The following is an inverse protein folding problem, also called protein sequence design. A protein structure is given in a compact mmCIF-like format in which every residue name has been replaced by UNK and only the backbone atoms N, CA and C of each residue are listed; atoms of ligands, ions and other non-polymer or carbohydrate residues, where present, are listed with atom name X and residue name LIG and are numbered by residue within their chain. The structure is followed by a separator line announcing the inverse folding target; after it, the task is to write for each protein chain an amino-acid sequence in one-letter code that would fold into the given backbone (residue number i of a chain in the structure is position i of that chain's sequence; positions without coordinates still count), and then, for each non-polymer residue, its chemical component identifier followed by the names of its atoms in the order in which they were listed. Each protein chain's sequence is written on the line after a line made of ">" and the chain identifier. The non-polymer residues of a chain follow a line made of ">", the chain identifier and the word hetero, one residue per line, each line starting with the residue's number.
data_IF_745665468247
#
_entry.id   IF_745665468247
#
_cell.length_a   1.000
_cell.length_b   1.000
_cell.length_c   1.000
_cell.angle_alpha   90.00
_cell.angle_beta   90.00
_cell.angle_gamma   90.00
#
_symmetry.space_group_name_H-M   'P 1'
#
loop_
_entity.id
_entity.type
_entity.pdbx_description
1 polymer ?
#
# COMPACT_ATOMS: atom_id res chain seq x y z
N UNK A 1 1.84 1.34 12.23
CA UNK A 1 1.82 2.24 13.54
C UNK A 1 0.82 2.10 13.94
N UNK A 2 0.32 1.40 15.01
CA UNK A 2 -0.92 1.65 15.59
C UNK A 2 -1.00 2.00 17.20
N UNK A 3 -2.00 3.03 17.56
CA UNK A 3 -1.89 3.32 19.36
C UNK A 3 -3.43 3.23 20.08
N UNK A 4 -3.35 3.21 21.13
CA UNK A 4 -4.47 3.27 21.91
C UNK A 4 -4.62 4.15 23.38
N UNK A 5 -5.83 5.03 23.74
CA UNK A 5 -5.80 5.35 25.04
C UNK A 5 -6.64 4.97 25.56
N UNK A 6 -6.64 5.07 27.08
CA UNK A 6 -7.52 4.25 28.10
C UNK A 6 -8.73 5.44 28.93
N UNK A 7 -9.98 5.33 28.98
CA UNK A 7 -10.66 6.00 30.33
C UNK A 7 -10.46 5.69 31.19
N UNK A 8 -10.26 6.98 32.49
CA UNK A 8 -10.48 7.37 34.04
C UNK A 8 -11.82 6.65 34.41
N UNK A 9 -11.87 5.99 35.85
CA UNK A 9 -12.73 5.93 37.13
C UNK A 9 -13.24 6.83 37.91
N UNK A 10 -14.20 7.03 38.52
CA UNK A 10 -14.18 6.98 39.91
C UNK A 10 -14.80 6.12 40.99
N UNK A 11 -15.85 6.62 42.22
CA UNK A 11 -14.62 6.09 43.19
C UNK A 11 -15.26 4.90 44.16
N UNK A 12 -14.31 4.31 45.53
CA UNK A 12 -14.15 3.21 46.23
C UNK A 12 -15.40 3.83 47.38
N UNK A 13 -15.55 3.09 48.45
CA UNK A 13 -16.12 2.73 49.50
C UNK A 13 -14.64 1.58 50.48
N UNK A 14 -14.52 2.52 51.84
CA UNK A 14 -13.59 1.47 52.15
C UNK A 14 -13.80 0.36 52.65
N UNK A 15 -12.72 -1.02 52.78
CA UNK A 15 -12.05 -1.37 54.26
C UNK A 15 -12.04 -2.66 54.64
N UNK A 16 -10.98 -3.26 54.49
CA UNK A 16 -10.19 -4.46 54.98
C UNK A 16 -9.16 -4.58 54.49
N UNK A 17 -7.83 -4.19 55.94
CA UNK A 17 -6.46 -5.03 55.71
C UNK A 17 -6.44 -6.14 55.79
N UNK A 18 -5.19 -7.00 54.77
CA UNK A 18 -4.37 -7.85 55.43
C UNK A 18 -3.45 -8.03 54.25
N UNK A 19 -2.20 -8.46 54.64
CA UNK A 19 -1.31 -8.63 54.08
C UNK A 19 -0.64 -8.54 52.79
N UNK A 20 0.28 -8.01 52.88
CA UNK A 20 2.05 -7.99 52.01
C UNK A 20 2.18 -8.96 51.17
N UNK A 21 2.16 -9.06 50.03
CA UNK A 21 3.03 -9.52 49.27
C UNK A 21 3.40 -9.59 48.05
N UNK A 22 5.37 -9.14 48.49
CA UNK A 22 6.18 -8.32 47.56
C UNK A 22 6.18 -9.79 46.13
N UNK A 23 6.24 -8.65 45.40
CA UNK A 23 6.88 -9.28 44.01
C UNK A 23 7.50 -10.04 43.77
N UNK A 24 6.96 -10.48 42.47
CA UNK A 24 8.55 -11.28 41.53
C UNK A 24 8.11 -11.18 39.85
N UNK A 25 7.96 -9.85 39.43
CA UNK A 25 7.89 -9.90 37.75
C UNK A 25 9.17 -9.94 37.01
N UNK A 26 9.13 -10.69 36.35
CA UNK A 26 10.47 -11.13 35.67
C UNK A 26 10.45 -9.85 34.52
N UNK A 27 11.97 -8.90 34.87
CA UNK A 27 12.18 -8.42 34.06
C UNK A 27 13.69 -9.20 33.01
N UNK A 28 13.22 -9.21 31.49
CA UNK A 28 14.49 -9.61 30.62
C UNK A 28 15.39 -8.62 30.79
N UNK A 29 16.67 -9.38 31.02
CA UNK A 29 18.09 -8.73 30.85
C UNK A 29 18.39 -8.78 29.88
N UNK A 30 18.69 -8.54 28.96
CA UNK A 30 19.13 -8.60 27.48
C UNK A 30 20.99 -8.34 28.11
N UNK A 31 22.12 -8.88 27.54
CA UNK A 31 23.36 -8.89 27.83
C UNK A 31 23.79 -8.09 27.15
N UNK A 32 24.83 -7.17 27.61
CA UNK A 32 25.52 -5.71 27.11
C UNK A 32 26.03 -6.19 25.34
N UNK A 33 25.11 -5.75 24.56
CA UNK A 33 26.34 -5.36 23.51
C UNK A 33 25.69 -3.99 23.05
N UNK A 34 26.79 -3.02 22.95
CA UNK A 34 26.74 -1.50 22.13
C UNK A 34 25.50 -1.31 21.56
N UNK A 35 24.30 -1.17 21.12
CA UNK A 35 23.19 -0.62 20.46
C UNK A 35 23.31 0.75 20.87
N UNK A 36 23.52 1.64 20.36
CA UNK A 36 23.13 2.89 20.08
C UNK A 36 21.68 3.16 20.57
N UNK A 37 20.95 3.85 21.76
CA UNK A 37 19.82 3.95 21.80
C UNK A 37 19.34 4.62 20.74
N UNK A 38 18.18 4.25 20.06
CA UNK A 38 17.23 5.04 18.95
C UNK A 38 16.43 5.84 20.08
N UNK A 39 16.19 6.93 19.73
CA UNK A 39 15.48 8.28 20.10
C UNK A 39 14.24 8.16 20.54
N UNK A 40 14.05 8.03 21.98
CA UNK A 40 12.13 7.60 22.44
C UNK A 40 11.40 8.10 22.33
N UNK A 41 11.32 9.52 21.01
CA UNK A 41 10.58 10.16 21.02
C UNK A 41 8.95 9.69 19.88
N UNK A 42 8.73 8.67 19.39
CA UNK A 42 7.74 8.16 19.52
C UNK A 42 6.38 8.38 20.45
N UNK A 43 6.59 7.90 21.42
CA UNK A 43 5.53 7.77 22.80
C UNK A 43 5.54 9.01 24.37
N UNK A 44 6.70 9.52 23.49
CA UNK A 44 7.04 11.00 24.65
C UNK A 44 5.35 11.62 24.30
N UNK A 45 4.58 11.41 25.69
CA UNK A 45 3.52 12.85 25.13
C UNK A 45 2.16 12.23 24.52
N UNK A 46 2.24 11.60 24.14
CA UNK A 46 1.32 10.64 23.55
C UNK A 46 0.50 8.70 24.42
N UNK A 47 -0.80 9.14 25.52
CA UNK A 47 -1.20 8.31 25.49
C UNK A 47 -1.82 6.81 24.88
N UNK A 48 -0.57 6.02 23.99
CA UNK A 48 -0.72 5.61 22.74
C UNK A 48 0.14 4.60 22.65
N UNK A 49 0.06 3.00 22.14
CA UNK A 49 1.08 2.03 22.35
C UNK A 49 1.21 1.44 20.97
N UNK A 50 1.84 1.91 20.11
CA UNK A 50 3.04 1.54 18.83
C UNK A 50 2.35 -0.11 18.75
N UNK A 51 1.81 -0.75 17.66
CA UNK A 51 2.19 -1.81 17.34
C UNK A 51 2.70 -1.82 16.38
N UNK A 52 4.02 -2.50 15.81
CA UNK A 52 4.24 -2.56 14.41
C UNK A 52 4.90 -4.14 13.46
N UNK A 53 4.05 -4.24 12.60
CA UNK A 53 4.24 -5.49 12.06
C UNK A 53 5.20 -5.65 10.69
N UNK A 54 6.33 -5.45 11.15
CA UNK A 54 7.31 -4.54 10.14
C UNK A 54 7.93 -5.75 8.55
N UNK A 55 7.09 -6.72 8.64
CA UNK A 55 6.89 -7.63 7.14
C UNK A 55 5.41 -8.02 7.17
N UNK A 56 4.85 -7.75 6.28
CA UNK A 56 3.11 -8.49 5.83
C UNK A 56 3.76 -10.09 4.81
N UNK A 57 4.79 -9.59 4.21
CA UNK A 57 5.10 -10.45 3.04
C UNK A 57 6.29 -10.97 3.24
N UNK A 58 6.87 -12.07 4.25
CA UNK A 58 8.26 -12.49 4.25
C UNK A 58 8.30 -13.60 2.83
N UNK A 59 7.82 -13.77 2.50
CA UNK A 59 8.26 -14.54 1.28
C UNK A 59 8.84 -13.74 -0.12
N UNK A 60 7.59 -12.53 0.01
CA UNK A 60 7.68 -11.71 -1.32
C UNK A 60 9.63 -10.65 -1.03
N UNK A 61 9.54 -10.04 0.52
CA UNK A 61 10.81 -9.82 1.02
C UNK A 61 12.00 -10.73 0.75
N UNK A 62 12.15 -12.08 1.00
CA UNK A 62 12.56 -12.68 0.79
C UNK A 62 13.44 -12.94 -0.75
N UNK A 63 12.52 -12.69 -1.68
CA UNK A 63 12.58 -12.69 -2.88
C UNK A 63 13.15 -11.44 -3.73
N UNK A 64 13.29 -10.73 -2.84
CA UNK A 64 13.36 -8.52 -3.22
C UNK A 64 15.07 -8.64 -2.26
N UNK A 65 15.52 -10.00 -1.68
CA UNK A 65 16.41 -9.14 -0.99
C UNK A 65 17.93 -9.10 -1.86
N UNK A 66 18.14 -9.53 -2.67
CA UNK A 66 19.16 -9.47 -4.18
C UNK A 66 18.95 -7.66 -4.41
N UNK A 67 18.30 -7.05 -4.14
CA UNK A 67 18.40 -5.34 -4.63
C UNK A 67 18.46 -4.93 -3.35
N UNK A 68 17.33 -4.80 -2.31
CA UNK A 68 17.07 -4.29 -1.04
C UNK A 68 18.91 -3.77 -0.52
N UNK A 69 19.88 -4.38 -0.53
CA UNK A 69 20.98 -4.09 -0.10
C UNK A 69 21.68 -3.26 -0.88
N UNK A 70 21.36 -2.49 -1.91
CA UNK A 70 21.72 -1.30 -2.98
C UNK A 70 22.78 -1.53 -3.54
N UNK A 71 23.19 -1.31 -4.32
CA UNK A 71 23.06 0.35 -5.12
C UNK A 71 21.46 -0.16 -5.79
N UNK A 72 21.01 1.17 -5.25
CA UNK A 72 19.73 1.57 -5.62
C UNK A 72 19.75 2.21 -6.76
N UNK A 73 20.14 1.83 -8.30
CA UNK A 73 19.85 1.92 -9.41
C UNK A 73 18.75 1.19 -10.14
N UNK A 74 17.96 2.20 -11.62
CA UNK A 74 16.76 1.65 -11.97
C UNK A 74 17.13 0.27 -12.31
N UNK A 75 18.16 0.24 -13.49
CA UNK A 75 18.15 -1.41 -14.30
C UNK A 75 18.96 -2.14 -13.10
N UNK A 76 19.29 -1.95 -11.52
CA UNK A 76 19.90 -3.37 -10.59
C UNK A 76 18.41 -3.46 -10.00
N UNK A 77 17.20 -2.99 -10.14
CA UNK A 77 15.98 -2.83 -9.15
C UNK A 77 15.33 -4.17 -10.06
N UNK A 78 15.06 -3.28 -11.61
CA UNK A 78 13.80 -4.06 -12.34
C UNK A 78 14.46 -5.37 -12.37
N UNK A 79 15.86 -5.46 -12.65
CA UNK A 79 16.30 -6.87 -13.34
C UNK A 79 16.59 -7.59 -11.74
N UNK A 80 16.24 -7.27 -10.73
CA UNK A 80 16.01 -8.30 -9.22
C UNK A 80 14.67 -7.87 -8.84
N UNK A 81 14.00 -7.22 -9.23
CA UNK A 81 13.03 -7.22 -8.13
C UNK A 81 11.51 -8.08 -8.52
N UNK A 82 10.61 -8.35 -7.31
CA UNK A 82 9.85 -9.60 -7.89
C UNK A 82 8.83 -8.55 -7.26
N UNK A 83 7.45 -8.92 -7.75
CA UNK A 83 5.91 -8.85 -7.14
C UNK A 83 5.47 -10.09 -7.43
N UNK A 84 4.37 -10.55 -6.20
CA UNK A 84 3.98 -11.81 -6.35
C UNK A 84 2.43 -11.08 -7.12
N UNK A 85 2.08 -12.47 -7.77
CA UNK A 85 0.72 -11.99 -8.49
C UNK A 85 -0.11 -11.45 -7.74
N UNK A 86 -1.46 -10.64 -8.44
CA UNK A 86 -2.73 -10.39 -7.86
C UNK A 86 -3.02 -11.39 -6.81
N UNK A 87 -3.07 -12.43 -6.97
CA UNK A 87 -4.06 -13.52 -5.71
C UNK A 87 -2.68 -13.83 -4.57
N UNK A 88 -1.48 -13.23 -4.98
CA UNK A 88 -0.55 -14.17 -3.76
C UNK A 88 -0.30 -12.61 -2.92
N UNK A 89 -0.99 -11.23 -3.26
CA UNK A 89 -1.05 -10.10 -2.83
C UNK A 89 -1.54 -9.98 -0.88
N UNK A 90 -1.14 -10.32 0.17
CA UNK A 90 -1.84 -9.86 1.36
C UNK A 90 -2.38 -9.51 1.66
N UNK A 91 -2.40 -8.16 1.14
CA UNK A 91 -3.55 -6.84 1.68
C UNK A 91 -4.75 -6.45 0.89
N UNK A 92 -4.74 -7.77 0.05
CA UNK A 92 -5.75 -7.48 -1.52
C UNK A 92 -6.94 -9.03 -0.76
N UNK A 93 -8.11 -8.48 -0.84
CA UNK A 93 -9.43 -9.57 -0.42
C UNK A 93 -10.26 -9.49 -1.41
N UNK A 94 -9.94 -9.28 -2.84
CA UNK A 94 -11.09 -9.68 -3.86
C UNK A 94 -12.55 -10.26 -3.28
N UNK A 95 -12.24 -11.53 -3.20
CA UNK A 95 -13.60 -12.42 -2.44
C UNK A 95 -13.67 -12.25 -1.27
N UNK A 96 -13.36 -11.36 -0.47
CA UNK A 96 -13.44 -10.37 0.89
C UNK A 96 -13.06 -10.97 2.33
N UNK A 97 -12.76 -10.85 3.26
CA UNK A 97 -12.22 -10.89 4.55
C UNK A 97 -12.53 -12.65 4.76
N UNK A 98 -14.21 -13.12 4.64
CA UNK A 98 -14.18 -14.85 5.03
C UNK A 98 -13.62 -15.64 3.56
N UNK A 99 -13.01 -15.36 2.72
CA UNK A 99 -12.55 -16.26 1.77
C UNK A 99 -10.67 -15.83 1.56
N UNK A 100 -10.49 -15.34 2.99
CA UNK A 100 -9.21 -15.21 2.65
C UNK A 100 -8.29 -16.17 3.02
N UNK A 101 -7.83 -16.54 1.98
CA UNK A 101 -6.40 -18.16 1.49
C UNK A 101 -5.32 -17.91 1.96
N UNK A 102 -4.49 -16.58 1.84
CA UNK A 102 -3.19 -16.63 2.59
C UNK A 102 -2.97 -16.81 3.59
N UNK A 103 -2.16 -17.43 4.68
CA UNK A 103 -1.86 -16.88 5.92
C UNK A 103 -1.66 -15.75 6.48
N UNK A 104 -0.79 -15.30 5.37
CA UNK A 104 -0.30 -13.37 6.22
C UNK A 104 -1.94 -12.81 6.39
N UNK A 105 -2.35 -13.13 5.23
CA UNK A 105 -3.61 -12.23 5.43
C UNK A 105 -4.74 -12.57 6.13
N UNK A 106 -4.48 -13.71 6.60
CA UNK A 106 -5.65 -14.33 7.65
C UNK A 106 -5.23 -13.34 8.93
N UNK A 107 -3.67 -13.61 9.20
CA UNK A 107 -2.72 -13.06 10.42
C UNK A 107 -3.44 -11.78 11.00
N UNK A 108 -3.00 -10.58 9.42
CA UNK A 108 -3.09 -9.40 9.37
C UNK A 108 -4.92 -8.75 10.27
N UNK A 109 -5.52 -10.11 9.67
CA UNK A 109 -7.23 -9.80 9.81
C UNK A 109 -7.57 -10.06 11.00
N UNK A 110 -7.40 -11.09 11.54
CA UNK A 110 -6.86 -11.65 13.03
C UNK A 110 -6.26 -10.70 14.03
N UNK A 111 -5.15 -9.74 13.68
CA UNK A 111 -4.40 -8.67 14.35
C UNK A 111 -5.14 -7.61 14.65
N UNK A 112 -5.93 -7.48 13.66
CA UNK A 112 -6.96 -6.36 12.92
C UNK A 112 -7.84 -6.02 14.03
N UNK A 113 -8.81 -7.70 14.43
CA UNK A 113 -9.76 -7.89 15.08
C UNK A 113 -9.70 -8.08 16.80
N UNK A 114 -8.48 -8.13 16.72
CA UNK A 114 -7.43 -8.32 18.33
C UNK A 114 -7.87 -6.66 18.60
N UNK A 115 -6.89 -6.51 18.43
CA UNK A 115 -5.97 -4.63 18.58
C UNK A 115 -7.21 -3.74 18.49
N UNK A 116 -8.14 -3.76 16.86
CA UNK A 116 -9.20 -2.76 17.18
C UNK A 116 -8.47 -1.08 16.78
N UNK A 117 -7.28 -1.29 16.22
CA UNK A 117 -6.21 0.00 16.44
C UNK A 117 -7.34 1.26 15.95
N UNK A 118 -7.34 2.37 16.78
CA UNK A 118 -7.93 3.76 16.21
C UNK A 118 -7.33 3.99 14.97
N UNK A 119 -6.16 4.24 14.85
CA UNK A 119 -5.30 4.18 13.90
C UNK A 119 -4.30 3.19 13.44
N UNK A 120 -4.26 2.74 11.77
CA UNK A 120 -3.49 1.70 11.16
C UNK A 120 -2.84 2.89 10.14
N UNK A 121 -1.52 2.78 10.31
CA UNK A 121 -0.42 3.37 8.86
C UNK A 121 -0.08 1.92 8.45
N UNK A 122 -0.77 1.67 7.09
CA UNK A 122 0.08 1.08 5.68
C UNK A 122 1.21 1.67 5.41
N UNK A 123 2.10 1.14 5.31
CA UNK A 123 3.85 1.71 4.78
C UNK A 123 3.87 1.49 3.27
N UNK A 124 3.69 1.88 2.13
CA UNK A 124 3.70 1.49 0.65
C UNK A 124 4.94 2.33 0.24
N UNK A 125 5.36 1.72 -1.38
CA UNK A 125 6.14 2.68 -1.72
C UNK A 125 5.59 2.30 -3.59
N UNK A 126 5.90 3.38 -4.18
CA UNK A 126 5.74 3.70 -5.74
C UNK A 126 7.53 3.83 -5.95
N UNK A 127 7.42 2.92 -7.32
CA UNK A 127 9.12 3.23 -7.82
C UNK A 127 9.30 4.23 -8.02
N UNK A 128 9.15 4.96 -9.11
CA UNK A 128 9.53 6.13 -9.83
C UNK A 128 7.64 7.38 -9.59
N UNK A 129 8.05 8.39 -9.18
CA UNK A 129 6.66 9.08 -8.93
C UNK A 129 6.95 10.07 -7.83
N UNK A 130 5.90 10.44 -7.25
CA UNK A 130 5.63 11.39 -6.30
C UNK A 130 4.98 10.39 -5.12
N UNK A 131 4.54 11.26 -3.23
CA UNK A 131 4.80 10.41 -2.48
C UNK A 131 3.25 11.41 -2.13
N UNK A 132 2.55 10.22 -1.91
CA UNK A 132 1.02 10.53 -1.42
C UNK A 132 0.47 9.91 -0.54
N UNK A 133 -0.90 10.02 0.40
CA UNK A 133 -1.57 9.48 1.13
C UNK A 133 -3.00 8.89 0.86
N UNK A 134 -3.47 7.86 1.15
CA UNK A 134 -4.90 7.20 0.66
C UNK A 134 -5.44 6.86 2.34
N UNK A 135 -6.38 7.61 2.51
CA UNK A 135 -7.31 7.55 3.82
C UNK A 135 -8.98 6.79 3.70
N UNK A 136 -9.03 5.79 4.29
CA UNK A 136 -10.05 5.52 5.20
C UNK A 136 -11.41 6.49 5.31
N UNK A 137 -11.41 7.69 5.98
CA UNK A 137 -11.94 8.88 6.70
C UNK A 137 -11.08 10.04 6.46
N UNK A 138 -11.72 11.00 6.01
CA UNK A 138 -11.41 12.15 6.35
C UNK A 138 -10.60 12.63 7.23
N UNK A 139 -9.39 13.40 7.28
CA UNK A 139 -8.25 13.72 8.36
C UNK A 139 -8.66 15.40 7.87
N UNK A 140 -9.39 16.31 8.14
CA UNK A 140 -9.25 17.59 8.28
C UNK A 140 -7.73 18.21 8.61
N UNK A 141 -7.30 18.84 7.41
CA UNK A 141 -5.73 19.63 7.66
C UNK A 141 -4.90 18.43 7.47
N UNK A 142 -4.42 16.98 6.76
CA UNK A 142 -3.84 16.10 6.89
C UNK A 142 -2.88 16.77 5.84
N UNK A 143 -3.29 17.21 4.65
CA UNK A 143 -2.89 17.66 3.32
C UNK A 143 -1.96 18.63 3.64
N UNK A 144 -2.16 19.72 4.34
CA UNK A 144 -1.32 20.45 4.52
C UNK A 144 0.33 19.62 5.66
N UNK A 145 -0.21 18.83 6.44
CA UNK A 145 1.31 18.17 7.41
C UNK A 145 1.59 17.48 6.26
N UNK A 146 0.92 16.66 5.22
CA UNK A 146 1.65 15.99 4.04
C UNK A 146 2.72 17.05 3.23
N UNK A 147 2.00 17.90 2.84
CA UNK A 147 3.03 19.00 2.20
C UNK A 147 3.94 19.51 3.18
N UNK A 148 4.02 19.82 4.16
CA UNK A 148 5.07 19.84 5.25
C UNK A 148 6.48 18.87 5.15
N UNK A 149 5.80 17.48 5.61
CA UNK A 149 6.86 17.13 5.92
C UNK A 149 7.58 16.22 4.33
N UNK A 150 6.35 16.23 3.24
CA UNK A 150 7.04 16.05 2.00
C UNK A 150 8.00 17.08 1.64
N UNK A 151 7.94 18.61 1.66
CA UNK A 151 8.92 19.79 1.72
C UNK A 151 10.21 19.04 2.62
N UNK A 152 10.11 19.14 4.01
CA UNK A 152 11.29 19.06 4.86
C UNK A 152 12.39 17.65 4.11
N UNK A 153 11.12 16.45 3.70
CA UNK A 153 12.07 15.27 3.61
C UNK A 153 12.43 15.38 2.02
N UNK A 154 12.21 16.94 1.38
CA UNK A 154 12.26 16.75 -0.44
C UNK A 154 11.76 15.80 -1.09
N UNK A 155 10.93 15.27 -0.76
CA UNK A 155 9.88 13.99 -1.52
C UNK A 155 9.24 15.02 -2.30
N UNK A 156 8.56 14.86 -3.47
CA UNK A 156 8.05 14.98 -4.77
C UNK A 156 6.62 14.79 -3.76
N UNK A 157 5.37 15.41 -4.47
CA UNK A 157 4.10 14.88 -4.07
C UNK A 157 3.29 14.65 -5.47
N UNK A 158 2.72 13.50 -5.46
CA UNK A 158 2.14 12.85 -6.50
C UNK A 158 0.82 13.39 -6.06
N UNK A 159 0.37 14.37 -7.52
CA UNK A 159 -0.94 14.90 -7.54
C UNK A 159 -2.48 14.48 -8.29
N UNK A 160 -1.61 13.51 -9.41
CA UNK A 160 -2.59 12.67 -9.93
C UNK A 160 -2.43 11.49 -9.66
N UNK A 161 -2.34 10.54 -8.82
CA UNK A 161 -1.79 9.72 -8.91
C UNK A 161 -2.21 8.46 -9.08
N UNK A 162 -1.94 7.62 -9.93
CA UNK A 162 -2.39 6.40 -11.29
C UNK A 162 -3.04 5.39 -10.08
N UNK A 163 -3.29 5.36 -8.74
CA UNK A 163 -3.57 3.92 -7.78
C UNK A 163 -4.84 4.49 -7.46
N UNK A 164 -4.64 6.20 -7.49
CA UNK A 164 -6.15 6.83 -6.77
C UNK A 164 -6.73 7.38 -8.27
N UNK A 165 -6.74 6.77 -9.52
CA UNK A 165 -7.78 7.25 -10.42
C UNK A 165 -9.21 6.92 -9.89
N UNK A 166 -9.83 8.26 -10.36
CA UNK A 166 -11.45 8.07 -9.80
C UNK A 166 -11.58 8.35 -8.67
N UNK A 167 -10.98 8.63 -7.34
CA UNK A 167 -10.64 8.71 -5.99
C UNK A 167 -11.25 9.71 -5.38
N UNK A 168 -12.07 9.82 -4.50
CA UNK A 168 -12.33 11.86 -4.13
C UNK A 168 -11.41 12.11 -3.39
N UNK A 169 -10.56 13.05 -3.68
CA UNK A 169 -9.57 14.14 -3.36
C UNK A 169 -10.16 14.87 -2.29
N UNK A 170 -9.20 14.59 -1.31
CA UNK A 170 -9.21 15.13 -0.01
C UNK A 170 -8.31 15.78 0.46
N UNK A 171 -7.74 16.30 -0.53
CA UNK A 171 -6.01 17.46 -0.87
C UNK A 171 -5.17 17.32 -1.64
N UNK A 172 -4.37 17.92 -1.86
CA UNK A 172 -3.03 17.64 -2.79
C UNK A 172 -2.10 16.50 -2.11
N UNK A 173 -2.07 15.03 -3.00
CA UNK A 173 -1.73 13.90 -2.70
C UNK A 173 -2.50 13.98 -1.61
N UNK A 174 -3.69 13.94 -1.42
CA UNK A 174 -4.52 12.86 -0.60
C UNK A 174 -5.47 12.56 -0.87
N UNK A 175 -6.06 11.43 -1.01
CA UNK A 175 -7.23 10.83 -1.23
C UNK A 175 -7.98 9.79 -0.32
N UNK A 176 -9.12 9.61 -0.61
CA UNK A 176 -10.06 8.99 0.03
C UNK A 176 -10.14 7.66 -1.11
N UNK A 177 -9.80 6.37 -0.06
CA UNK A 177 -10.53 4.95 -0.54
C UNK A 177 -11.68 4.75 -0.37
N UNK A 178 -12.25 4.48 -1.77
CA UNK A 178 -13.73 4.15 -1.81
C UNK A 178 -13.91 3.14 -0.94
N UNK A 179 -15.22 2.78 -0.74
CA UNK A 179 -15.66 1.94 0.26
C UNK A 179 -15.64 0.55 -1.06
N UNK A 180 -15.33 -0.50 0.01
CA UNK A 180 -15.80 -1.67 -1.40
C UNK A 180 -16.57 -1.89 -2.28
N UNK A 181 -16.79 -2.20 -3.87
CA UNK A 181 -17.87 -2.53 -4.44
C UNK A 181 -17.56 -3.56 -4.86
N UNK A 182 -18.11 -4.94 -5.05
CA UNK A 182 -17.82 -5.86 -6.09
C UNK A 182 -17.89 -5.55 -7.76
N UNK A 183 -16.86 -5.48 -7.93
CA UNK A 183 -16.56 -5.19 -9.73
C UNK A 183 -16.29 -6.62 -10.33
N UNK A 184 -15.64 -6.44 -11.89
CA UNK A 184 -15.37 -8.17 -12.34
C UNK A 184 -13.69 -7.14 -11.84
N UNK A 185 -13.19 -8.34 -12.05
CA UNK A 185 -11.41 -8.66 -11.39
C UNK A 185 -10.43 -7.44 -12.25
N UNK A 186 -10.56 -7.15 -13.71
CA UNK A 186 -10.14 -6.45 -14.26
C UNK A 186 -10.16 -4.63 -14.56
N UNK A 187 -11.42 -4.76 -13.57
CA UNK A 187 -11.90 -3.31 -13.72
C UNK A 187 -11.02 -3.03 -11.88
N UNK A 188 -11.51 -3.69 -10.96
CA UNK A 188 -11.14 -3.85 -9.90
C UNK A 188 -9.47 -3.88 -9.39
N UNK A 189 -8.60 -4.10 -10.39
CA UNK A 189 -7.23 -3.76 -10.53
C UNK A 189 -7.25 -2.70 -11.26
N UNK A 190 -7.94 -2.06 -12.02
CA UNK A 190 -7.24 -0.91 -12.63
C UNK A 190 -7.66 0.27 -12.44
N UNK A 191 -8.84 0.36 -10.96
CA UNK A 191 -9.49 1.22 -10.36
C UNK A 191 -9.26 1.29 -8.75
N UNK A 192 -8.40 0.17 -8.54
CA UNK A 192 -8.01 -0.29 -7.45
C UNK A 192 -9.19 -0.30 -6.28
N UNK A 193 -10.11 -0.91 -6.80
CA UNK A 193 -11.68 -0.89 -6.44
C UNK A 193 -12.51 -1.73 -5.54
N UNK A 194 -11.67 -2.69 -5.26
CA UNK A 194 -11.76 -4.03 -4.60
C UNK A 194 -11.38 -3.84 -2.78
N UNK A 195 -12.33 -4.83 -2.61
CA UNK A 195 -12.21 -5.02 -0.98
C UNK A 195 -10.50 -5.08 -0.47
N UNK A 196 -10.10 -4.84 0.41
CA UNK A 196 -8.66 -4.74 1.15
C UNK A 196 -8.71 -5.14 2.45
N UNK A 197 -7.25 -5.50 2.74
CA UNK A 197 -7.39 -5.43 4.23
C UNK A 197 -7.02 -4.04 5.15
N UNK A 198 -7.40 -2.61 4.30
CA UNK A 198 -6.85 -1.38 4.76
C UNK A 198 -8.58 -1.18 5.57
N UNK A 199 -9.60 -1.84 4.79
CA UNK A 199 -10.87 -1.45 5.05
C UNK A 199 -11.49 -2.47 6.07
N UNK A 200 -11.27 -3.98 5.95
CA UNK A 200 -11.17 -4.57 6.94
C UNK A 200 -11.49 -3.79 8.57
N UNK A 201 -10.40 -3.37 9.09
CA UNK A 201 -10.62 -2.69 10.38
C UNK A 201 -11.70 -1.20 10.25
N UNK A 202 -12.34 -0.73 9.16
CA UNK A 202 -13.35 0.35 9.44
C UNK A 202 -14.51 -0.06 10.24
N UNK A 203 -14.92 -1.21 10.36
CA UNK A 203 -16.20 -1.29 11.34
C UNK A 203 -15.84 -1.50 12.65
N UNK A 204 -14.73 -1.08 13.37
CA UNK A 204 -13.80 -0.31 14.85
C UNK A 204 -13.89 1.19 14.95
N UNK A 205 -14.41 1.37 13.74
CA UNK A 205 -14.16 2.85 13.62
C UNK A 205 -12.37 3.42 13.43
N UNK A 206 -11.60 2.24 13.07
CA UNK A 206 -9.99 2.32 12.74
C UNK A 206 -9.95 3.80 11.50
N UNK A 207 -9.07 4.64 12.02
CA UNK A 207 -8.67 5.37 10.50
C UNK A 207 -7.28 4.52 9.79
N UNK A 208 -7.58 3.81 9.05
CA UNK A 208 -6.86 3.49 7.74
C UNK A 208 -6.16 4.45 6.80
N UNK A 209 -4.78 4.57 6.75
CA UNK A 209 -3.88 5.88 6.00
C UNK A 209 -2.91 4.92 5.55
N UNK A 210 -3.04 5.09 4.03
CA UNK A 210 -1.93 3.99 3.29
C UNK A 210 -0.95 5.56 2.62
N UNK A 211 0.62 5.12 2.99
CA UNK A 211 1.47 6.06 2.94
C UNK A 211 2.49 5.49 1.76
N UNK A 212 2.03 6.25 0.85
CA UNK A 212 3.04 5.85 -0.61
C UNK A 212 4.25 7.24 -0.62
N UNK A 213 5.43 5.85 -0.60
CA UNK A 213 6.82 6.66 -0.83
C UNK A 213 7.95 6.35 -2.16
N UNK A 214 7.91 7.47 -2.88
CA UNK A 214 8.49 6.92 -3.76
C UNK A 214 10.22 6.48 -4.04
N UNK A 215 10.35 5.57 -4.69
CA UNK A 215 11.96 5.17 -4.57
C UNK A 215 12.69 5.73 -5.77
N UNK A 216 12.07 6.73 -6.54
CA UNK A 216 12.32 7.51 -7.63
C UNK A 216 11.56 8.73 -7.37
N UNK A 217 11.92 9.58 -6.88
CA UNK A 217 11.19 11.10 -6.69
C UNK A 217 11.25 11.77 -8.11
N UNK A 218 9.84 12.09 -8.89
CA UNK A 218 10.04 12.88 -9.76
C UNK A 218 9.51 14.31 -9.61
N UNK A 219 9.88 15.56 -9.98
CA UNK A 219 9.33 16.93 -9.62
C UNK A 219 8.40 16.74 -9.89
N UNK A 220 8.01 16.85 -11.76
CA UNK A 220 7.19 16.83 -12.67
C UNK A 220 5.40 16.22 -12.05
N UNK A 221 5.65 15.30 -10.96
CA UNK A 221 4.24 14.92 -10.61
C UNK A 221 3.76 16.31 -9.63
N UNK A 222 4.34 17.16 -8.96
CA UNK A 222 4.02 18.02 -8.42
C UNK A 222 3.08 19.51 -9.13
N UNK A 223 3.37 19.11 -10.73
CA UNK A 223 2.43 20.14 -11.32
C UNK A 223 1.37 19.35 -11.42
N UNK A 224 0.55 20.06 -11.17
CA UNK A 224 -1.10 20.02 -11.74
C UNK A 224 -1.71 21.01 -12.86
N UNK A 225 -1.04 21.43 -12.82
CA UNK A 225 -1.54 22.73 -14.40
C UNK A 225 -2.13 21.61 -15.45
N UNK A 226 -3.12 22.16 -15.69
CA UNK A 226 -3.63 21.50 -17.22
C UNK A 226 -2.78 20.93 -17.82
N UNK A 227 -2.47 19.74 -18.83
CA UNK A 227 -1.73 19.04 -19.93
C UNK A 227 -1.99 20.36 -20.86
N UNK A 228 -1.36 20.58 -21.83
CA UNK A 228 -1.45 21.65 -23.22
C UNK A 228 -2.21 20.78 -24.71
N UNK A 229 -2.28 19.66 -24.43
CA UNK A 229 -2.53 18.47 -25.13
C UNK A 229 -2.63 17.16 -24.25
N UNK A 230 -3.60 17.20 -23.88
CA UNK A 230 -3.99 16.08 -22.76
C UNK A 230 -4.12 14.58 -23.70
N UNK A 231 -5.28 14.81 -25.12
CA UNK A 231 -5.32 13.90 -25.86
C UNK A 231 -4.39 13.09 -26.69
N UNK A 232 -3.39 14.30 -27.39
CA UNK A 232 -2.26 13.34 -27.83
C UNK A 232 -1.21 12.68 -27.03
N UNK A 233 -0.86 13.07 -25.16
CA UNK A 233 -0.27 12.26 -24.75
C UNK A 233 -0.92 10.97 -24.41
N UNK A 234 -2.34 11.52 -24.19
CA UNK A 234 -2.99 10.19 -23.78
C UNK A 234 -2.98 8.85 -24.82
N UNK A 235 -3.27 9.75 -26.07
CA UNK A 235 -2.93 8.65 -27.59
C UNK A 235 -1.18 7.85 -27.06
N UNK A 236 -0.45 9.14 -27.06
CA UNK A 236 0.77 8.26 -26.67
C UNK A 236 1.19 7.21 -25.99
N UNK A 237 1.02 7.52 -24.67
CA UNK A 237 0.85 6.02 -23.47
C UNK A 237 0.25 5.22 -23.89
N UNK A 238 -0.88 5.25 -24.22
CA UNK A 238 -2.03 4.19 -24.47
C UNK A 238 -1.45 3.37 -26.00
N UNK A 239 -0.77 4.07 -27.11
CA UNK A 239 0.01 3.12 -27.87
C UNK A 239 1.46 2.62 -27.40
N UNK A 240 2.70 2.78 -26.69
CA UNK A 240 3.21 2.32 -25.97
C UNK A 240 2.75 1.29 -24.97
N UNK A 241 2.18 1.27 -24.28
CA UNK A 241 1.59 0.30 -23.46
C UNK A 241 1.25 -0.60 -24.26
N UNK A 242 0.10 -0.67 -25.67
CA UNK A 242 -0.28 -1.60 -26.27
C UNK A 242 1.02 -2.23 -26.63
N UNK A 243 2.46 -1.28 -27.21
CA UNK A 243 3.22 -1.82 -28.20
C UNK A 243 4.36 -2.31 -26.85
N UNK A 244 4.55 -2.47 -25.72
CA UNK A 244 5.10 -3.22 -24.63
C UNK A 244 4.04 -4.15 -24.31
N UNK A 245 2.99 -4.28 -24.64
CA UNK A 245 2.39 -5.44 -23.40
C UNK A 245 2.31 -6.57 -25.42
N UNK A 246 2.00 -6.47 -26.43
CA UNK A 246 3.07 -7.18 -27.49
C UNK A 246 3.75 -7.70 -27.32
N UNK A 247 5.17 -7.01 -26.99
CA UNK A 247 6.62 -7.06 -26.73
C UNK A 247 6.61 -8.71 -25.43
N UNK A 248 5.43 -8.09 -24.58
CA UNK A 248 6.00 -8.72 -23.34
C UNK A 248 5.42 -10.42 -24.17
N UNK A 249 4.30 -10.21 -24.57
CA UNK A 249 3.34 -11.53 -24.33
C UNK A 249 4.41 -12.14 -26.09
N UNK A 250 4.94 -11.74 -26.79
CA UNK A 250 5.74 -12.49 -27.84
C UNK A 250 6.94 -13.15 -27.23
N UNK A 251 7.60 -12.10 -26.16
CA UNK A 251 8.83 -12.78 -25.19
C UNK A 251 8.51 -13.85 -24.50
N UNK A 252 7.16 -13.70 -23.63
CA UNK A 252 6.57 -14.55 -22.83
C UNK A 252 6.10 -16.04 -23.28
N UNK A 253 5.62 -16.02 -24.33
CA UNK A 253 5.00 -17.26 -25.31
C UNK A 253 6.38 -17.66 -26.04
N UNK A 254 7.24 -17.21 -26.06
CA UNK A 254 8.83 -17.46 -26.68
C UNK A 254 9.40 -18.27 -25.12
N UNK A 255 9.73 -17.90 -24.27
CA UNK A 255 10.17 -17.95 -23.33
C UNK A 255 9.74 -19.55 -22.33
N UNK A 256 8.08 -19.39 -22.35
CA UNK A 256 7.02 -20.25 -21.74
C UNK A 256 7.98 -21.88 -21.95
N UNK A 257 7.73 -22.50 -22.98
CA UNK A 257 8.66 -23.69 -23.43
C UNK A 257 9.30 -24.43 -22.61
N UNK A 258 10.19 -23.14 -22.27
CA UNK A 258 11.13 -23.52 -21.36
C UNK A 258 11.51 -23.45 -20.20
N UNK A 259 10.03 -22.95 -19.28
CA UNK A 259 9.87 -23.12 -17.83
C UNK A 259 8.85 -24.01 -17.45
N UNK A 260 8.42 -25.19 -18.52
CA UNK A 260 7.21 -25.85 -18.20
C UNK A 260 7.92 -26.62 -17.10
N UNK A 261 8.73 -27.43 -17.07
CA UNK A 261 9.71 -28.03 -15.66
C UNK A 261 10.57 -27.47 -14.81
N UNK A 262 9.99 -26.16 -14.83
CA UNK A 262 10.86 -25.28 -13.75
C UNK A 262 10.78 -24.81 -12.44
N UNK A 263 10.89 -25.63 -11.43
CA UNK A 263 10.22 -25.38 -9.74
C UNK A 263 9.49 -23.50 -9.40
N UNK A 264 8.99 -23.66 -9.57
CA UNK A 264 8.43 -22.42 -9.11
C UNK A 264 7.94 -21.23 -10.40
N UNK A 265 8.50 -21.53 -11.46
CA UNK A 265 8.20 -21.08 -12.48
C UNK A 265 6.28 -19.97 -12.84
N UNK A 266 5.18 -20.96 -12.34
CA UNK A 266 3.92 -20.17 -12.45
C UNK A 266 3.84 -19.25 -11.48
N UNK A 267 4.54 -19.43 -10.69
CA UNK A 267 4.35 -17.86 -9.54
C UNK A 267 5.56 -16.64 -9.83
N UNK A 268 6.33 -16.88 -10.59
CA UNK A 268 7.05 -15.90 -10.99
C UNK A 268 6.53 -15.47 -12.25
N UNK A 269 5.60 -15.61 -13.37
CA UNK A 269 5.17 -15.81 -14.45
C UNK A 269 3.24 -15.12 -14.11
N UNK A 270 3.39 -15.79 -12.97
CA UNK A 270 1.98 -14.65 -12.30
C UNK A 270 1.53 -13.16 -12.54
N UNK A 271 2.41 -12.56 -12.37
CA UNK A 271 2.97 -10.64 -12.19
C UNK A 271 2.34 -10.85 -14.09
N UNK A 272 3.65 -11.67 -14.62
CA UNK A 272 3.40 -11.02 -16.48
C UNK A 272 2.26 -11.70 -16.94
N UNK A 273 1.62 -12.68 -16.33
CA UNK A 273 0.19 -12.86 -16.86
C UNK A 273 -1.11 -12.04 -16.33
N UNK A 274 -0.58 -11.68 -15.30
CA UNK A 274 -1.59 -10.63 -14.67
C UNK A 274 -2.04 -9.23 -15.32
N UNK A 275 -0.63 -8.66 -15.88
CA UNK A 275 0.05 -7.49 -16.63
C UNK A 275 -0.90 -7.60 -17.74
N UNK A 276 -0.47 -8.83 -18.87
CA UNK A 276 -0.74 -9.27 -19.66
C UNK A 276 -2.75 -9.12 -20.11
N UNK A 277 -3.22 -9.90 -18.96
CA UNK A 277 -4.51 -9.54 -18.82
C UNK A 277 -4.85 -8.32 -18.57
N UNK A 278 -4.92 -7.22 -18.15
CA UNK A 278 -5.25 -5.62 -17.71
C UNK A 278 -4.49 -4.89 -18.76
N UNK A 279 -3.51 -4.57 -19.38
CA UNK A 279 -2.84 -4.22 -19.95
C UNK A 279 -3.19 -3.48 -21.20
N UNK A 280 -4.32 -4.52 -22.36
CA UNK A 280 -4.89 -4.02 -22.99
C UNK A 280 -5.72 -3.39 -22.74
N UNK A 281 -6.78 -4.03 -21.81
CA UNK A 281 -8.28 -2.73 -21.84
C UNK A 281 -7.80 -1.29 -21.26
N UNK A 282 -6.40 -0.93 -20.56
CA UNK A 282 -6.31 -0.19 -19.61
C UNK A 282 -6.07 0.26 -20.98
N UNK A 283 -5.02 0.32 -21.74
CA UNK A 283 -4.46 0.95 -23.19
C UNK A 283 -5.89 1.50 -23.84
N UNK A 284 -6.83 0.57 -23.81
CA UNK A 284 -8.19 0.95 -24.64
C UNK A 284 -8.87 2.02 -23.98
N UNK A 285 -8.61 2.11 -22.62
CA UNK A 285 -9.69 2.96 -21.47
C UNK A 285 -9.18 4.43 -21.76
N UNK A 286 -7.71 4.25 -21.72
CA UNK A 286 -6.66 5.56 -21.76
C UNK A 286 -7.38 6.60 -23.28
N UNK A 287 -6.94 5.99 -24.11
CA UNK A 287 -6.92 6.25 -25.74
C UNK A 287 -8.24 6.62 -26.32
N UNK A 288 -7.90 8.05 -26.21
CA UNK A 288 -9.01 9.01 -26.58
C UNK A 288 -9.84 8.52 -28.21
N UNK A 289 -9.15 7.76 -28.99
CA UNK A 289 -9.54 7.44 -30.20
C UNK A 289 -10.36 5.95 -29.88
N UNK A 290 -10.60 5.21 -28.94
CA UNK A 290 -11.35 4.18 -28.32
C UNK A 290 -12.71 4.06 -28.11
N UNK A 291 -13.35 5.45 -27.96
CA UNK A 291 -14.83 5.49 -27.80
C UNK A 291 -14.68 5.64 -26.06
N UNK A 292 -13.83 6.10 -25.67
CA UNK A 292 -13.61 6.34 -23.98
C UNK A 292 -15.39 5.45 -23.32
N UNK A 293 -16.07 5.07 -22.22
CA UNK A 293 -16.56 4.97 -21.57
C UNK A 293 -17.42 6.39 -21.50
N UNK A 294 -18.53 6.47 -22.48
CA UNK A 294 -19.05 7.54 -21.93
C UNK A 294 -20.16 8.07 -20.15
N UNK A 295 -20.04 6.85 -19.61
CA UNK A 295 -20.36 6.21 -18.13
C UNK A 295 -19.40 6.47 -17.24
N UNK A 296 -18.51 6.78 -17.53
CA UNK A 296 -16.92 6.40 -16.88
C UNK A 296 -15.98 7.48 -17.58
N UNK A 297 -15.98 8.63 -17.50
CA UNK A 297 -14.74 9.56 -18.64
C UNK A 297 -13.51 9.91 -17.39
N UNK A 298 -12.49 9.70 -18.06
CA UNK A 298 -10.86 9.87 -17.24
C UNK A 298 -11.35 11.66 -16.50
N UNK A 299 -11.17 11.16 -15.27
CA UNK A 299 -10.77 12.95 -14.50
C UNK A 299 -9.89 13.70 -15.29
N UNK A 300 -10.29 14.93 -15.28
CA UNK A 300 -10.33 16.01 -16.04
C UNK A 300 -8.62 16.44 -15.39
#
# INVERSE_FOLDING_TARGET
>A
MAAQRRPRRPPRPRGRRTARQRTHGRRHRAAPGRARPGRPRLTEGADATWNLLLCLDPDGLRRNERWLTGPYTLGRHFRNFFRPGFLEQPEWLPDGAAAAALPETRTLLALQDELRPFLQCSLHGVDIGGGFVELTHDLPGLDRRVATIATRLGVPRELGAYDALYWPRLGPAVYRIPPPHRRDLAAAITEAAVESTWFHPYRYGTVTAVVEAPMWGVAAVEDGSPHPDAEAELRSVSRTLRQDTLLLSGLTARIRPYLAGVPDAARLLAPVDDYLLVCPGLADAWDPDCGNDSAHPLPP
#
